data_IF_602883804787
#
_entry.id   IF_602883804787
#
_cell.length_a   1.000
_cell.length_b   1.000
_cell.length_c   1.000
_cell.angle_alpha   90.00
_cell.angle_beta   90.00
_cell.angle_gamma   90.00
#
_symmetry.space_group_name_H-M   'P 1'
#
loop_
_entity.id
_entity.type
_entity.pdbx_description
1 polymer ?
#
# COMPACT_ATOMS: atom_id res chain seq x y z
N UNK A 1 -0.08 24.15 2.79
CA UNK A 1 0.18 22.67 3.88
C UNK A 1 1.29 22.53 4.54
N UNK A 2 1.04 22.49 5.75
CA UNK A 2 2.89 21.72 6.77
C UNK A 2 3.09 20.31 6.33
N UNK A 3 4.12 20.25 5.90
CA UNK A 3 5.14 18.79 5.80
C UNK A 3 3.85 17.40 6.32
N UNK A 4 3.77 17.82 8.11
CA UNK A 4 3.41 17.24 9.21
C UNK A 4 1.85 16.77 8.74
N UNK A 5 0.88 17.93 8.37
CA UNK A 5 -0.46 17.78 7.39
C UNK A 5 -0.27 16.77 6.36
N UNK A 6 0.92 16.70 5.13
CA UNK A 6 0.55 15.95 4.41
C UNK A 6 0.63 14.88 4.47
N UNK A 7 1.74 14.19 5.56
CA UNK A 7 2.15 13.13 6.31
C UNK A 7 1.04 12.39 6.56
N UNK A 8 0.40 13.00 7.45
CA UNK A 8 -0.96 12.43 8.43
C UNK A 8 -1.87 11.96 6.85
N UNK A 9 -2.24 12.65 5.99
CA UNK A 9 -3.31 12.82 5.19
C UNK A 9 -2.84 11.42 4.48
N UNK A 10 -1.33 11.34 3.96
CA UNK A 10 -0.99 10.13 2.93
C UNK A 10 -1.26 8.97 3.80
N UNK A 11 -1.26 8.96 5.42
CA UNK A 11 -0.87 7.83 5.97
C UNK A 11 -2.70 7.34 6.26
N UNK A 12 -3.44 8.00 5.95
CA UNK A 12 -5.06 7.85 6.27
C UNK A 12 -5.26 7.86 4.86
N UNK A 13 -5.08 8.04 3.86
CA UNK A 13 -5.13 7.74 2.08
C UNK A 13 -5.18 6.48 2.13
N UNK A 14 -3.61 5.59 2.68
CA UNK A 14 -3.28 4.63 2.36
C UNK A 14 -3.88 3.79 3.36
N UNK A 15 -4.19 3.82 4.25
CA UNK A 15 -5.18 2.95 5.24
C UNK A 15 -6.53 2.59 4.76
N UNK A 16 -7.24 3.83 4.17
CA UNK A 16 -8.07 3.84 3.39
C UNK A 16 -8.07 3.14 2.18
N UNK A 17 -6.92 2.63 1.44
CA UNK A 17 -6.74 2.05 -0.20
C UNK A 17 -6.47 0.29 0.69
N UNK A 18 -5.63 0.11 1.80
CA UNK A 18 -5.45 -0.96 2.71
C UNK A 18 -7.00 -1.92 2.13
N UNK A 19 -7.69 -1.06 3.28
CA UNK A 19 -8.88 -1.60 3.58
C UNK A 19 -10.09 -1.70 2.42
N UNK A 20 -9.79 -1.22 1.42
CA UNK A 20 -10.82 -1.11 -0.25
C UNK A 20 -9.88 -2.36 -0.84
N UNK A 21 -8.82 -2.48 -0.86
CA UNK A 21 -8.35 -3.62 -1.40
C UNK A 21 -8.11 -4.92 -0.97
N UNK A 22 -8.20 -4.83 0.49
CA UNK A 22 -8.33 -5.90 1.23
C UNK A 22 -9.56 -6.95 0.90
N UNK A 23 -10.61 -5.83 0.37
CA UNK A 23 -11.80 -6.62 -0.31
C UNK A 23 -11.62 -7.32 -0.99
N UNK A 24 -10.90 -7.19 -2.15
CA UNK A 24 -10.64 -7.72 -3.44
C UNK A 24 -10.47 -9.19 -3.62
N UNK A 25 -11.22 -10.43 -4.03
CA UNK A 25 -11.19 -11.72 -3.85
C UNK A 25 -9.57 -12.12 -4.61
N UNK A 26 -8.38 -12.96 -3.89
CA UNK A 26 -7.02 -12.87 -4.81
C UNK A 26 -6.20 -12.06 -3.97
N UNK A 27 -6.46 -10.69 -3.55
CA UNK A 27 -5.60 -9.93 -2.68
C UNK A 27 -5.86 -10.65 -1.23
N UNK A 28 -4.15 -11.38 -0.73
CA UNK A 28 -3.99 -11.74 0.59
C UNK A 28 -3.38 -11.20 1.60
N UNK A 29 -2.83 -10.08 1.14
CA UNK A 29 -1.88 -8.87 2.28
C UNK A 29 -1.74 -7.55 1.35
N UNK A 30 -1.88 -6.72 2.50
CA UNK A 30 -1.43 -5.08 1.99
C UNK A 30 -0.88 -4.55 3.16
N UNK A 31 0.77 -4.27 3.30
CA UNK A 31 1.74 -3.73 3.77
C UNK A 31 1.92 -2.27 3.64
N UNK A 32 1.77 -1.34 4.80
CA UNK A 32 2.00 0.29 4.60
C UNK A 32 3.19 0.21 5.11
N UNK A 33 4.78 0.00 4.85
CA UNK A 33 5.83 0.35 5.26
C UNK A 33 6.37 2.01 5.90
N UNK A 34 6.74 1.70 7.16
CA UNK A 34 6.93 3.01 7.99
C UNK A 34 8.10 4.21 7.00
N UNK A 35 9.09 3.31 5.67
CA UNK A 35 9.28 4.33 4.99
C UNK A 35 9.21 3.71 3.50
N UNK A 36 9.32 4.16 2.50
CA UNK A 36 8.88 4.26 0.94
C UNK A 36 10.04 3.23 0.17
N UNK A 37 9.65 2.36 -0.32
CA UNK A 37 10.78 1.42 -0.74
C UNK A 37 10.07 0.97 -2.48
N UNK A 38 11.75 1.28 -3.50
CA UNK A 38 11.26 1.09 -4.72
C UNK A 38 10.67 2.07 -5.29
N UNK A 39 10.54 3.32 -4.69
CA UNK A 39 9.07 4.07 -5.18
C UNK A 39 7.89 4.44 -4.86
N UNK A 40 7.85 3.00 -3.95
CA UNK A 40 6.22 2.55 -3.34
C UNK A 40 5.92 2.90 -2.50
N UNK A 41 5.08 3.44 -1.63
CA UNK A 41 4.12 3.76 -0.52
C UNK A 41 3.51 2.34 -0.09
N UNK A 42 3.42 1.71 -1.06
CA UNK A 42 2.03 0.48 -0.04
C UNK A 42 2.71 -1.16 -1.08
N UNK A 43 2.66 -1.67 -0.32
CA UNK A 43 2.74 -3.37 -0.98
C UNK A 43 1.62 -3.82 -0.91
N UNK A 44 1.60 -4.42 -2.03
CA UNK A 44 -0.23 -5.41 -2.38
C UNK A 44 0.24 -6.60 -2.98
N UNK A 45 0.18 -7.79 -1.67
CA UNK A 45 0.37 -9.40 -2.15
C UNK A 45 -0.98 -10.15 -2.70
N UNK A 46 -0.72 -10.71 -3.98
CA UNK A 46 -1.50 -11.63 -4.36
C UNK A 46 -1.29 -12.74 -4.52
N UNK A 47 -2.50 -13.44 -4.26
CA UNK A 47 -2.15 -14.81 -4.55
C UNK A 47 -2.00 -15.21 -5.91
N UNK A 48 -2.35 -14.69 -7.01
CA UNK A 48 -1.86 -14.88 -8.35
C UNK A 48 -2.35 -13.41 -9.03
N UNK A 49 -1.30 -13.53 -9.78
CA UNK A 49 -1.88 -11.97 -11.00
C UNK A 49 -2.80 -12.67 -11.78
N UNK A 50 -3.76 -11.69 -11.47
CA UNK A 50 -5.28 -11.19 -12.67
C UNK A 50 -5.43 -10.52 -12.84
N UNK A 51 -5.96 -9.79 -14.38
CA UNK A 51 -5.83 -8.64 -14.85
C UNK A 51 -7.27 -7.72 -14.45
N UNK A 52 -8.39 -8.55 -13.84
CA UNK A 52 -9.09 -8.08 -13.21
C UNK A 52 -8.96 -7.45 -12.04
N UNK A 53 -8.16 -7.98 -11.03
CA UNK A 53 -7.11 -8.02 -9.72
C UNK A 53 -6.47 -6.64 -9.52
N UNK A 54 -5.65 -6.76 -11.02
CA UNK A 54 -4.88 -5.83 -11.13
C UNK A 54 -5.60 -3.89 -11.56
N UNK A 55 -6.87 -3.80 -12.32
CA UNK A 55 -7.91 -3.20 -12.87
C UNK A 55 -8.41 -2.81 -11.52
N UNK A 56 -8.86 -3.41 -10.74
CA UNK A 56 -9.42 -2.88 -9.31
C UNK A 56 -8.84 -2.31 -8.67
N UNK A 57 -7.44 -2.68 -8.08
CA UNK A 57 -6.69 -2.02 -8.03
C UNK A 57 -6.25 -0.23 -8.20
N UNK A 58 -6.66 -0.57 -9.16
CA UNK A 58 -5.67 0.96 -10.15
C UNK A 58 -7.36 1.80 -9.86
N UNK A 59 -8.51 1.13 -9.81
CA UNK A 59 -9.17 1.83 -9.88
C UNK A 59 -9.63 2.58 -8.24
N UNK A 60 -9.28 1.50 -7.43
CA UNK A 60 -9.06 1.87 -5.59
C UNK A 60 -8.02 2.99 -5.93
N UNK A 61 -7.11 2.93 -5.82
CA UNK A 61 -6.28 3.62 -6.22
C UNK A 61 -6.57 5.22 -6.63
N UNK A 62 -6.90 5.41 -8.09
CA UNK A 62 -7.64 6.69 -8.15
C UNK A 62 -8.13 7.07 -7.53
N UNK A 63 -9.67 6.17 -7.56
CA UNK A 63 -10.88 7.02 -6.39
C UNK A 63 -10.32 7.73 -5.03
N UNK A 64 -9.32 7.32 -4.46
CA UNK A 64 -8.97 7.54 -3.38
C UNK A 64 -8.25 8.73 -3.08
N UNK A 65 -7.56 8.55 -4.46
CA UNK A 65 -6.64 10.09 -4.78
C UNK A 65 -7.50 11.45 -4.98
N UNK A 66 -8.28 11.00 -6.09
CA UNK A 66 -9.67 12.56 -6.03
C UNK A 66 -9.93 12.84 -4.89
N UNK A 67 -10.49 11.68 -3.96
CA UNK A 67 -10.90 12.45 -2.68
C UNK A 67 -9.90 13.74 -1.73
N UNK A 68 -8.97 13.17 -1.83
CA UNK A 68 -7.00 13.82 -1.32
C UNK A 68 -7.60 15.27 -2.99
N UNK A 69 -8.11 15.25 -3.55
CA UNK A 69 -7.90 16.66 -4.58
C UNK A 69 -6.24 16.39 -5.06
N UNK A 70 -5.95 15.08 -5.15
CA UNK A 70 -4.60 14.70 -5.75
C UNK A 70 -3.67 15.27 -4.96
N UNK A 71 -3.50 15.80 -4.04
CA UNK A 71 -2.18 15.97 -2.94
C UNK A 71 -1.54 14.82 -2.37
N UNK A 72 -2.47 14.03 -2.81
CA UNK A 72 -1.70 12.65 -2.07
C UNK A 72 -1.48 11.64 -3.11
N UNK A 73 -0.75 10.95 -3.63
CA UNK A 73 -0.23 9.93 -4.11
C UNK A 73 0.44 8.38 -3.42
N UNK A 74 -0.16 7.78 -3.85
CA UNK A 74 -0.28 6.23 -3.83
C UNK A 74 0.22 5.27 -4.70
N UNK A 75 1.61 5.20 -4.47
CA UNK A 75 2.16 4.13 -5.20
C UNK A 75 2.12 2.86 -5.09
N UNK A 76 1.62 1.85 -5.41
CA UNK A 76 1.02 0.66 -4.75
C UNK A 76 2.59 -0.22 -5.95
N UNK A 77 3.30 -0.97 -4.90
CA UNK A 77 4.03 -2.23 -5.26
C UNK A 77 3.12 -3.79 -5.25
N UNK A 78 2.80 -4.11 -6.61
CA UNK A 78 2.38 -5.31 -6.88
C UNK A 78 3.25 -6.64 -6.49
N UNK A 79 3.05 -7.76 -5.65
CA UNK A 79 3.90 -8.51 -5.60
C UNK A 79 2.90 -9.88 -5.36
N UNK A 80 3.63 -11.05 -5.89
CA UNK A 80 2.69 -12.29 -5.65
C UNK A 80 3.21 -12.99 -4.46
N UNK A 81 2.46 -13.24 -3.51
CA UNK A 81 2.91 -14.25 -2.20
C UNK A 81 3.75 -15.37 -2.34
N UNK A 82 4.92 -14.92 -1.49
CA UNK A 82 6.04 -15.83 -1.49
C UNK A 82 6.85 -15.72 -2.48
N UNK A 83 7.67 -14.06 -2.93
CA UNK A 83 7.97 -13.34 -3.62
C UNK A 83 9.00 -12.78 -2.48
N UNK A 84 10.38 -13.00 -2.49
CA UNK A 84 11.20 -12.46 -1.63
C UNK A 84 11.29 -10.98 -0.87
N UNK A 85 10.54 -9.98 -1.70
CA UNK A 85 10.34 -8.41 -1.24
C UNK A 85 9.17 -8.58 -0.30
N UNK A 86 8.03 -9.53 0.24
CA UNK A 86 7.14 -10.04 0.91
C UNK A 86 7.74 -10.05 2.03
N UNK A 87 8.59 -11.14 2.39
CA UNK A 87 9.41 -11.33 3.94
C UNK A 87 10.39 -10.22 3.99
N UNK A 88 10.96 -9.76 2.89
CA UNK A 88 11.29 -8.40 3.81
C UNK A 88 11.19 -7.64 3.99
N UNK A 89 9.76 -6.97 3.23
CA UNK A 89 8.83 -5.85 4.03
C UNK A 89 8.34 -6.19 5.19
N UNK A 90 8.10 -7.53 5.39
CA UNK A 90 7.37 -7.79 6.33
C UNK A 90 8.08 -7.83 7.87
N UNK A 91 9.72 -7.75 7.47
CA UNK A 91 10.46 -7.73 8.65
C UNK A 91 10.80 -6.51 8.77
N UNK A 92 10.74 -5.68 8.09
CA UNK A 92 11.57 -4.31 8.40
C UNK A 92 10.34 -3.37 8.64
N UNK A 93 8.89 -3.62 8.43
CA UNK A 93 7.50 -3.76 9.40
C UNK A 93 7.41 -4.09 10.60
N UNK A 94 8.08 -5.68 10.82
CA UNK A 94 8.13 -5.48 12.20
C UNK A 94 8.92 -5.22 13.13
N UNK A 95 10.16 -4.80 12.46
CA UNK A 95 11.47 -4.32 12.93
C UNK A 95 11.62 -3.18 13.55
N UNK A 96 10.77 -2.64 13.91
CA UNK A 96 9.90 -1.34 14.51
C UNK A 96 10.32 -1.25 15.98
N UNK A 97 9.86 -2.82 16.61
CA UNK A 97 9.62 -2.42 18.10
C UNK A 97 10.76 -2.65 18.68
N UNK A 98 12.10 -3.34 18.17
CA UNK A 98 13.46 -3.67 18.74
C UNK A 98 14.09 -2.44 18.61
N UNK A 99 14.06 -1.11 18.89
CA UNK A 99 15.44 -0.72 19.41
C UNK A 99 14.80 -0.21 20.63
N UNK A 100 15.49 -1.22 22.08
CA UNK A 100 16.00 -0.22 23.04
C UNK A 100 17.54 -0.63 23.08
#
# INVERSE_FOLDING_TARGET
>A
MIEEDRERLLRKALEEFRDEVLKIKGVVGVIIPDEEFYESNVLVILSKIDREILERIMKIKFLIEDRYKEEIMISPYIALEGEDIVSKIEETSRGGYKRS
#
